data_IF_411523456399
#
_entry.id   IF_411523456399
#
_cell.length_a   1.000
_cell.length_b   1.000
_cell.length_c   1.000
_cell.angle_alpha   90.00
_cell.angle_beta   90.00
_cell.angle_gamma   90.00
#
_symmetry.space_group_name_H-M   'P 1'
#
loop_
_entity.id
_entity.type
_entity.pdbx_description
1 polymer ?
#
# COMPACT_ATOMS: atom_id res chain seq x y z
N UNK A 1 -21.59 -5.27 6.83
CA UNK A 1 -20.37 -5.01 6.44
C UNK A 1 -20.55 -3.92 5.31
N UNK A 2 -20.19 -2.98 5.82
CA UNK A 2 -20.37 -1.40 4.62
C UNK A 2 -18.55 -1.81 3.55
N UNK A 3 -18.44 -1.44 3.04
CA UNK A 3 -17.46 -0.88 2.07
C UNK A 3 -17.59 0.53 1.33
N UNK A 4 -16.34 1.09 1.55
CA UNK A 4 -16.44 2.11 0.91
C UNK A 4 -15.14 2.33 0.47
N UNK A 5 -15.47 3.02 -1.49
CA UNK A 5 -14.59 3.13 -2.43
C UNK A 5 -13.75 4.45 -2.84
N UNK A 6 -12.93 4.67 -3.10
CA UNK A 6 -12.11 6.44 -3.28
C UNK A 6 -11.21 5.96 -4.52
N UNK A 7 -10.42 6.67 -5.20
CA UNK A 7 -9.44 6.75 -6.07
C UNK A 7 -8.54 7.77 -5.42
N UNK A 8 -7.28 6.91 -5.22
CA UNK A 8 -5.82 7.70 -4.83
C UNK A 8 -4.85 8.40 -5.95
N UNK A 9 -4.23 9.17 -6.41
CA UNK A 9 -3.56 9.59 -7.30
C UNK A 9 -2.22 9.66 -6.26
N UNK A 10 -0.79 8.95 -6.73
CA UNK A 10 0.42 9.05 -6.98
C UNK A 10 1.45 10.08 -7.38
N UNK A 11 2.37 10.39 -6.83
CA UNK A 11 3.63 11.24 -7.61
C UNK A 11 4.11 10.51 -8.75
N UNK A 12 3.91 9.33 -8.74
CA UNK A 12 4.29 8.56 -9.87
C UNK A 12 3.27 8.57 -10.95
N UNK A 13 2.42 9.13 -10.87
CA UNK A 13 1.16 8.99 -12.11
C UNK A 13 0.33 7.72 -11.68
N UNK A 14 0.60 6.74 -10.93
CA UNK A 14 -0.67 5.89 -10.66
C UNK A 14 -1.56 5.75 -9.76
N UNK A 15 -2.63 5.65 -10.43
CA UNK A 15 -3.86 5.91 -9.41
C UNK A 15 -4.26 4.30 -8.45
N UNK A 16 -4.25 4.50 -7.32
CA UNK A 16 -4.57 3.25 -6.50
C UNK A 16 -6.23 3.35 -6.10
N UNK A 17 -6.62 2.39 -6.15
CA UNK A 17 -8.45 2.16 -5.85
C UNK A 17 -8.56 1.61 -4.07
N UNK A 18 -8.97 2.67 -3.57
CA UNK A 18 -8.60 1.94 -2.09
C UNK A 18 -10.41 1.81 -1.76
N UNK A 19 -10.16 0.49 -1.10
CA UNK A 19 -11.55 -0.31 -0.82
C UNK A 19 -11.33 -0.29 0.73
N UNK A 20 -11.84 0.17 1.96
CA UNK A 20 -12.30 0.36 3.05
C UNK A 20 -13.21 -0.72 3.05
N UNK A 21 -13.18 -2.11 3.71
CA UNK A 21 -14.21 -2.58 4.56
C UNK A 21 -13.94 -2.74 6.00
N UNK A 22 -15.53 -2.49 6.89
CA UNK A 22 -15.61 -2.81 8.32
C UNK A 22 -16.36 -4.26 8.62
N UNK A 23 -16.62 -4.34 9.40
CA UNK A 23 -16.41 -4.88 10.35
C UNK A 23 -16.24 -4.94 11.71
N UNK A 24 -17.40 -5.86 12.97
CA UNK A 24 -17.71 -4.93 14.40
C UNK A 24 -16.09 -5.15 14.88
N UNK A 25 -14.98 -6.18 14.56
CA UNK A 25 -13.74 -6.27 15.14
C UNK A 25 -12.85 -5.95 14.62
N UNK A 26 -12.83 -5.53 12.92
CA UNK A 26 -11.90 -5.18 11.93
C UNK A 26 -12.21 -4.39 11.28
N UNK A 27 -10.93 -3.18 11.01
CA UNK A 27 -11.37 -2.47 9.51
C UNK A 27 -9.88 -3.46 8.68
N UNK A 28 -10.40 -3.36 7.60
CA UNK A 28 -9.21 -3.27 6.36
C UNK A 28 -9.13 -2.17 5.55
N UNK A 29 -8.20 -1.81 5.24
CA UNK A 29 -7.92 -0.75 3.76
C UNK A 29 -6.85 -1.45 3.09
N UNK A 30 -7.82 -1.59 1.68
CA UNK A 30 -6.67 -1.70 0.67
C UNK A 30 -6.40 -0.56 -0.31
N UNK A 31 -5.06 -1.04 -0.51
CA UNK A 31 -5.13 0.22 -1.67
C UNK A 31 -4.36 -0.75 -2.79
N UNK A 32 -4.65 -0.56 -4.34
CA UNK A 32 -4.96 -1.51 -5.29
C UNK A 32 -4.68 -0.69 -6.41
N UNK A 33 -3.22 -0.95 -7.24
CA UNK A 33 -2.92 -0.02 -8.27
C UNK A 33 -3.90 -0.23 -9.73
N UNK A 34 -3.99 0.86 -10.14
CA UNK A 34 -4.98 0.90 -11.44
C UNK A 34 -3.79 0.44 -12.40
N UNK A 35 -4.07 -0.83 -13.08
CA UNK A 35 -3.43 -1.07 -14.27
C UNK A 35 -3.23 -0.03 -15.59
N UNK A 36 -2.07 0.75 -15.79
CA UNK A 36 -1.41 1.59 -16.55
C UNK A 36 -0.31 1.65 -17.50
N UNK A 37 -0.22 2.63 -18.17
CA UNK A 37 1.12 2.82 -18.99
C UNK A 37 2.24 3.02 -17.84
N UNK A 38 2.00 3.74 -16.53
CA UNK A 38 2.70 3.91 -15.62
C UNK A 38 3.33 2.54 -15.15
N UNK A 39 1.97 1.99 -14.54
CA UNK A 39 2.59 0.79 -13.79
C UNK A 39 3.01 0.07 -14.40
N UNK A 40 3.29 -0.43 -15.55
CA UNK A 40 3.87 -1.37 -16.72
C UNK A 40 5.41 -0.59 -16.90
N UNK A 41 5.31 0.44 -17.38
CA UNK A 41 7.07 1.17 -16.83
C UNK A 41 7.53 0.82 -15.55
N UNK A 42 7.24 1.10 -14.69
CA UNK A 42 7.78 0.84 -13.86
C UNK A 42 8.05 -0.92 -13.37
N UNK A 43 7.14 -1.65 -13.76
CA UNK A 43 7.51 -3.36 -13.89
C UNK A 43 8.52 -3.53 -14.89
N UNK A 44 8.57 -3.06 -15.82
CA UNK A 44 9.57 -3.19 -16.76
C UNK A 44 11.37 -2.74 -15.97
N UNK A 45 11.14 -1.55 -15.26
CA UNK A 45 12.56 -1.08 -14.67
C UNK A 45 12.29 -2.07 -13.38
N UNK A 46 11.49 -2.07 -12.67
CA UNK A 46 11.77 -3.39 -11.60
C UNK A 46 12.34 -4.69 -11.91
N UNK A 47 12.09 -5.22 -13.12
CA UNK A 47 12.67 -6.57 -13.51
C UNK A 47 13.91 -6.16 -13.85
N UNK A 48 14.41 -5.21 -14.81
CA UNK A 48 15.46 -5.24 -15.23
C UNK A 48 16.48 -4.79 -13.83
N UNK A 49 16.03 -4.08 -13.14
CA UNK A 49 16.95 -3.87 -12.15
C UNK A 49 17.56 -4.95 -11.18
N UNK A 50 16.47 -5.90 -10.90
CA UNK A 50 15.92 -7.23 -10.31
C UNK A 50 17.02 -8.08 -10.81
N UNK A 51 16.76 -8.62 -12.11
CA UNK A 51 17.92 -9.10 -13.29
C UNK A 51 19.26 -8.64 -12.83
N UNK A 52 19.72 -7.68 -12.21
CA UNK A 52 20.83 -6.70 -12.15
C UNK A 52 21.31 -7.14 -10.73
N UNK A 53 20.48 -7.04 -9.82
CA UNK A 53 20.28 -7.37 -8.55
C UNK A 53 20.77 -8.84 -8.47
N UNK A 54 20.08 -9.83 -8.77
CA UNK A 54 20.41 -11.21 -8.83
C UNK A 54 21.69 -11.84 -9.39
N UNK A 55 22.29 -11.14 -10.79
CA UNK A 55 23.80 -11.01 -11.45
C UNK A 55 24.50 -10.37 -10.06
N UNK A 56 24.37 -9.30 -9.83
CA UNK A 56 25.43 -9.12 -8.67
C UNK A 56 25.65 -10.01 -7.56
N UNK A 57 24.72 -10.33 -6.79
CA UNK A 57 24.17 -11.78 -5.75
C UNK A 57 24.98 -12.70 -6.07
N UNK A 58 24.74 -13.10 -7.27
CA UNK A 58 25.37 -14.20 -7.92
C UNK A 58 26.87 -14.34 -7.97
N UNK A 59 27.39 -12.91 -8.06
CA UNK A 59 28.81 -13.01 -8.51
C UNK A 59 29.38 -12.64 -7.12
N UNK A 60 28.80 -11.95 -6.71
CA UNK A 60 29.48 -10.93 -5.36
C UNK A 60 29.30 -11.52 -4.28
N UNK A 61 27.93 -12.23 -4.14
CA UNK A 61 27.46 -12.42 -2.77
C UNK A 61 26.17 -11.52 -1.90
N UNK A 62 25.32 -11.64 -1.55
CA UNK A 62 23.97 -10.88 -1.16
C UNK A 62 24.88 -9.84 -0.38
N UNK A 63 26.04 -10.10 0.43
CA UNK A 63 26.33 -8.59 1.18
C UNK A 63 26.78 -7.26 0.33
N UNK A 64 27.21 -7.44 -1.01
CA UNK A 64 28.04 -7.06 -1.51
C UNK A 64 27.23 -6.84 -2.91
N UNK A 65 25.77 -6.79 -3.53
CA UNK A 65 24.92 -7.00 -4.39
C UNK A 65 24.18 -5.36 -4.17
N UNK A 66 24.07 -4.63 -2.87
CA UNK A 66 23.44 -3.50 -2.52
C UNK A 66 22.32 -3.57 -2.38
N UNK A 67 20.97 -2.98 -2.12
CA UNK A 67 19.69 -3.23 -1.35
C UNK A 67 18.92 -3.63 -3.09
N UNK A 68 17.91 -4.90 -2.28
CA UNK A 68 16.85 -5.44 -3.75
C UNK A 68 16.10 -4.22 -3.86
N UNK A 69 15.33 -3.95 -5.58
CA UNK A 69 15.04 -3.40 -6.09
C UNK A 69 14.26 -3.43 -5.06
N UNK A 70 12.98 -2.37 -4.96
CA UNK A 70 11.21 -2.18 -4.42
C UNK A 70 10.24 -2.51 -5.45
N UNK A 71 9.75 -3.36 -4.80
CA UNK A 71 8.91 -4.33 -6.25
C UNK A 71 7.39 -2.56 -6.07
N UNK A 72 6.69 -2.60 -6.91
CA UNK A 72 5.97 -1.68 -7.24
C UNK A 72 4.91 -1.52 -6.42
N UNK A 73 4.63 -2.54 -5.32
CA UNK A 73 3.95 -2.66 -4.21
C UNK A 73 3.92 -1.69 -2.82
N UNK A 74 5.56 -2.12 -3.00
CA UNK A 74 6.31 -1.43 -1.75
C UNK A 74 7.09 -0.15 -2.00
N UNK A 75 7.22 0.18 -3.70
CA UNK A 75 6.75 1.63 -3.52
C UNK A 75 5.73 2.60 -3.16
N UNK A 76 4.65 1.53 -3.82
CA UNK A 76 3.07 2.11 -3.44
C UNK A 76 2.92 2.85 -1.92
N UNK A 77 3.47 1.39 -1.24
CA UNK A 77 3.17 1.57 0.35
C UNK A 77 3.95 2.74 0.89
N UNK A 78 5.10 3.07 0.52
CA UNK A 78 5.88 3.84 0.59
C UNK A 78 5.43 5.53 0.26
N UNK A 79 4.55 5.55 -0.68
CA UNK A 79 4.11 7.06 -0.83
C UNK A 79 2.99 7.39 -0.43
N UNK A 80 2.00 6.33 0.20
CA UNK A 80 0.31 5.95 0.63
C UNK A 80 0.81 6.46 2.15
N UNK A 81 0.27 7.30 2.80
CA UNK A 81 0.24 7.56 4.22
C UNK A 81 -1.50 7.58 4.56
N UNK A 82 -1.32 6.59 5.41
CA UNK A 82 -2.35 6.47 6.05
C UNK A 82 -2.64 6.57 8.04
N UNK A 83 -3.30 7.55 8.24
CA UNK A 83 -3.70 8.65 9.71
C UNK A 83 -4.74 7.84 9.79
N UNK A 84 -4.84 7.08 10.82
CA UNK A 84 -6.05 6.86 11.67
C UNK A 84 -6.66 7.37 12.71
N UNK A 85 -8.07 7.60 13.10
CA UNK A 85 -8.69 8.78 14.16
C UNK A 85 -8.20 8.26 15.31
N UNK A 86 -8.43 9.17 16.15
CA UNK A 86 -7.59 9.18 17.36
C UNK A 86 -7.75 7.82 18.38
N UNK A 87 -9.19 7.74 18.07
CA UNK A 87 -9.09 6.46 19.32
C UNK A 87 -8.51 4.93 18.65
N UNK A 88 -8.02 5.10 17.34
CA UNK A 88 -7.20 4.19 16.34
C UNK A 88 -6.17 4.06 16.33
N UNK A 89 -5.31 5.22 16.93
CA UNK A 89 -4.01 5.72 17.02
C UNK A 89 -3.23 4.84 18.20
N UNK A 90 -3.70 4.40 18.35
CA UNK A 90 -3.21 3.54 20.10
C UNK A 90 -3.03 2.09 19.59
N UNK A 91 -4.01 1.66 18.39
CA UNK A 91 -4.02 -0.09 17.84
C UNK A 91 -2.59 0.11 16.79
N UNK A 92 -2.78 -1.34 17.07
CA UNK A 92 -1.30 -1.82 16.23
C UNK A 92 -2.06 -2.38 15.14
N UNK A 93 -1.05 -1.38 13.89
CA UNK A 93 -1.56 -1.48 12.42
C UNK A 93 -0.80 -2.58 11.76
N UNK A 94 -1.39 -3.51 11.22
CA UNK A 94 -0.62 -4.95 10.46
C UNK A 94 -0.71 -4.33 9.15
N UNK A 95 0.51 -4.14 8.36
CA UNK A 95 0.66 -3.60 6.87
C UNK A 95 1.74 -4.83 6.12
N UNK A 96 1.04 -4.87 4.95
CA UNK A 96 0.71 -6.28 4.23
C UNK A 96 0.73 -5.88 3.00
N UNK A 97 1.76 -5.88 1.99
CA UNK A 97 2.20 -5.58 0.48
C UNK A 97 2.20 -7.02 -0.05
N UNK A 98 1.00 -7.42 -1.07
CA UNK A 98 0.69 -8.21 -1.51
C UNK A 98 0.99 -8.12 -3.01
N UNK A 99 1.90 -9.16 -3.83
CA UNK A 99 2.20 -9.10 -5.58
C UNK A 99 3.42 -7.90 -5.47
N UNK A 100 3.07 -7.12 -6.36
CA UNK A 100 4.09 -6.35 -6.85
C UNK A 100 5.11 -6.65 -8.11
N UNK A 101 4.80 -7.88 -8.85
CA UNK A 101 5.39 -8.07 -10.30
C UNK A 101 4.54 -8.07 -11.14
N UNK A 102 3.45 -7.58 -11.96
CA UNK A 102 2.78 -7.46 -13.16
C UNK A 102 1.53 -6.16 -12.68
N UNK A 103 0.40 -6.72 -12.62
CA UNK A 103 -0.85 -5.31 -12.79
C UNK A 103 -1.41 -5.70 -11.63
N UNK A 104 -0.53 -6.19 -10.42
CA UNK A 104 -1.80 -6.61 -9.35
C UNK A 104 -0.74 -5.91 -7.97
N UNK A 105 -0.75 -4.82 -7.58
CA UNK A 105 -0.34 -3.91 -6.87
C UNK A 105 -1.16 -3.93 -5.29
N UNK A 106 -1.06 -4.54 -4.71
CA UNK A 106 -2.09 -4.33 -3.35
C UNK A 106 -1.05 -3.71 -2.31
N UNK A 107 -1.75 -2.75 -1.47
CA UNK A 107 -1.13 -2.48 -0.27
C UNK A 107 -2.32 -2.99 1.06
N UNK A 108 -2.07 -3.28 2.11
CA UNK A 108 -3.67 -3.59 2.99
C UNK A 108 -3.05 -3.19 4.02
N UNK A 109 -3.97 -2.61 4.75
CA UNK A 109 -3.68 -1.91 6.50
C UNK A 109 -5.00 -2.85 6.99
N UNK A 110 -4.44 -3.53 7.70
CA UNK A 110 -5.66 -4.24 9.25
C UNK A 110 -5.09 -3.19 10.47
N UNK A 111 -6.62 -3.33 10.95
CA UNK A 111 -6.50 -2.65 12.55
C UNK A 111 -7.66 -3.96 13.28
N UNK A 112 -7.34 -4.33 14.16
CA UNK A 112 -7.96 -5.58 15.17
C UNK A 112 -8.65 -4.03 16.58
N UNK A 113 -9.82 -4.08 16.01
CA UNK A 113 -10.97 -3.58 17.03
C UNK A 113 -11.27 -4.27 18.47
N UNK A 114 -10.80 -5.30 18.49
CA UNK A 114 -11.17 -6.34 19.03
C UNK A 114 -10.82 -5.20 20.95
N UNK A 115 -11.99 -4.96 21.37
CA UNK A 115 -11.85 -4.03 23.49
C UNK A 115 -12.38 -2.93 22.48
N UNK A 116 -12.84 -2.58 21.32
CA UNK A 116 -13.09 -0.95 21.37
C UNK A 116 -14.51 -0.87 20.93
N UNK A 117 -15.50 -0.74 21.71
CA UNK A 117 -16.98 -0.41 21.78
C UNK A 117 -17.74 0.17 20.68
N UNK A 118 -17.00 1.32 19.85
CA UNK A 118 -17.25 2.31 18.80
C UNK A 118 -15.94 3.09 18.46
N UNK A 119 -15.91 2.85 17.10
CA UNK A 119 -14.71 4.47 16.35
C UNK A 119 -15.68 4.84 15.41
N UNK A 120 -15.34 6.16 15.70
CA UNK A 120 -16.02 7.44 15.04
C UNK A 120 -15.14 7.93 14.19
N UNK A 121 -15.14 8.46 13.36
CA UNK A 121 -14.29 9.22 12.66
C UNK A 121 -13.88 9.07 11.12
N UNK A 122 -12.97 9.75 10.49
CA UNK A 122 -12.42 9.12 9.21
C UNK A 122 -10.88 8.59 9.21
N UNK A 123 -10.54 7.41 8.41
CA UNK A 123 -9.32 7.43 7.65
C UNK A 123 -8.67 8.77 6.92
N UNK A 124 -7.73 9.32 7.27
CA UNK A 124 -7.00 9.89 6.68
C UNK A 124 -6.17 9.21 5.51
N UNK A 125 -6.09 9.16 4.25
CA UNK A 125 -5.08 8.57 3.80
C UNK A 125 -4.50 9.75 2.24
N UNK A 126 -3.34 9.73 2.29
CA UNK A 126 -2.41 10.74 1.44
C UNK A 126 -1.46 10.51 0.61
N UNK A 127 -1.11 10.87 0.10
CA UNK A 127 0.32 10.98 -0.71
C UNK A 127 0.72 12.02 -0.98
N UNK A 128 2.09 12.40 -1.55
CA UNK A 128 2.87 13.76 -2.34
C UNK A 128 1.93 14.91 -2.77
N UNK A 129 0.70 14.22 -3.63
CA UNK A 129 -0.38 14.92 -4.24
C UNK A 129 -1.47 14.90 -4.61
N UNK A 130 -1.96 13.85 -3.71
CA UNK A 130 -3.33 13.56 -3.16
C UNK A 130 -4.23 13.87 -1.71
N UNK A 131 -4.62 13.76 -1.31
CA UNK A 131 -5.64 13.30 -0.31
C UNK A 131 -6.91 13.01 -0.04
N UNK A 132 -7.64 11.82 0.51
CA UNK A 132 -8.53 11.34 0.87
C UNK A 132 -9.30 11.32 2.40
N UNK A 133 -10.47 11.19 2.07
CA UNK A 133 -10.72 11.08 3.79
C UNK A 133 -12.24 9.82 3.88
N UNK A 134 -11.56 9.07 4.23
CA UNK A 134 -13.08 7.83 3.87
C UNK A 134 -13.04 7.71 5.81
N UNK A 135 -14.77 7.99 5.23
CA UNK A 135 -15.65 7.90 6.67
C UNK A 135 -15.37 6.49 7.02
N UNK A 136 -15.46 6.48 8.93
CA UNK A 136 -16.05 5.25 9.61
C UNK A 136 -17.28 4.83 9.81
N UNK A 137 -18.27 5.42 9.76
CA UNK A 137 -19.44 5.48 9.97
C UNK A 137 -20.36 4.29 9.63
#
# INVERSE_FOLDING_TARGET
>A
MSNSTAILRTASGIEAVLTLIRSDRMIILDATAVPSTATHEYDAVYDLALKRYLEATARNGIRYAGEPPLSGAHAMLAEIRVEPPKPMQTIGREVQSVGGSGSEWTTRWTWDLSGIESVDGELLVQTAVDQIKLPLY
#
